data_IF_012828655416
#
_entry.id   IF_012828655416
#
_cell.length_a   1.000
_cell.length_b   1.000
_cell.length_c   1.000
_cell.angle_alpha   90.00
_cell.angle_beta   90.00
_cell.angle_gamma   90.00
#
_symmetry.space_group_name_H-M   'P 1'
#
loop_
_entity.id
_entity.type
_entity.pdbx_description
1 polymer ?
#
# COMPACT_ATOMS: atom_id res chain seq x y z
N UNK A 1 16.05 -11.53 17.59
CA UNK A 1 15.33 -10.23 16.72
C UNK A 1 15.50 -11.07 15.33
N UNK A 2 14.22 -11.76 15.42
CA UNK A 2 13.87 -12.40 13.94
C UNK A 2 12.50 -12.07 13.73
N UNK A 3 12.21 -11.02 13.75
CA UNK A 3 10.46 -9.92 13.44
C UNK A 3 10.06 -10.47 12.18
N UNK A 4 10.61 -11.02 10.86
CA UNK A 4 10.79 -10.64 9.21
C UNK A 4 9.27 -11.53 9.21
N UNK A 5 8.59 -12.83 9.76
CA UNK A 5 7.23 -13.36 9.12
C UNK A 5 5.91 -12.75 10.17
N UNK A 6 6.12 -12.74 11.11
CA UNK A 6 5.29 -12.16 12.00
C UNK A 6 4.41 -11.11 12.05
N UNK A 7 5.78 -9.94 11.48
CA UNK A 7 5.35 -8.35 12.05
C UNK A 7 4.84 -8.52 10.53
N UNK A 8 5.40 -8.90 9.50
CA UNK A 8 4.88 -9.05 8.67
C UNK A 8 3.12 -9.42 8.36
N UNK A 9 2.76 -10.36 8.71
CA UNK A 9 1.67 -10.74 9.32
C UNK A 9 0.51 -9.52 10.44
N UNK A 10 1.35 -9.17 11.43
CA UNK A 10 0.58 -7.78 12.01
C UNK A 10 0.36 -6.80 10.96
N UNK A 11 1.79 -6.41 10.45
CA UNK A 11 1.22 -5.37 9.03
C UNK A 11 0.46 -5.36 8.44
N UNK A 12 -0.32 -6.47 7.97
CA UNK A 12 -0.92 -7.23 6.91
C UNK A 12 -2.24 -7.07 7.16
N UNK A 13 -2.55 -6.77 8.53
CA UNK A 13 -3.74 -7.27 9.25
C UNK A 13 -4.15 -5.56 9.56
N UNK A 14 -3.90 -4.60 9.25
CA UNK A 14 -3.82 -3.43 9.36
C UNK A 14 -4.47 -2.66 8.11
N UNK A 15 -5.41 -1.71 8.50
CA UNK A 15 -6.19 -1.08 7.04
C UNK A 15 -5.42 -0.62 6.45
N UNK A 16 -4.18 0.32 7.44
CA UNK A 16 -4.19 1.29 7.06
C UNK A 16 -2.66 1.17 7.67
N UNK A 17 -1.70 1.97 6.84
CA UNK A 17 -0.18 2.21 7.17
C UNK A 17 0.47 2.92 7.04
N UNK A 18 1.09 3.27 7.19
CA UNK A 18 2.54 4.64 6.99
C UNK A 18 3.39 3.65 5.85
N UNK A 19 3.33 4.60 4.89
CA UNK A 19 4.21 4.03 3.69
C UNK A 19 4.59 4.96 3.56
N UNK A 20 6.42 4.04 3.86
CA UNK A 20 7.49 5.37 4.07
C UNK A 20 8.24 5.06 2.11
N UNK A 21 8.89 5.92 1.56
CA UNK A 21 9.39 5.71 0.38
C UNK A 21 10.93 6.36 0.11
N UNK A 22 11.70 6.73 -0.49
CA UNK A 22 13.00 7.85 -0.43
C UNK A 22 12.84 8.61 -1.52
N UNK A 23 13.20 9.83 -1.40
CA UNK A 23 13.38 10.88 -2.04
C UNK A 23 15.08 10.71 -2.75
N UNK A 24 15.36 11.23 -3.51
CA UNK A 24 16.38 11.50 -4.43
C UNK A 24 17.77 11.25 -4.01
N UNK A 25 17.81 12.18 -2.84
CA UNK A 25 18.91 12.57 -1.43
C UNK A 25 18.69 11.14 -0.11
N UNK A 26 17.52 10.24 -0.49
CA UNK A 26 17.73 9.69 0.68
C UNK A 26 16.70 9.85 1.99
N UNK A 27 16.29 10.95 1.94
CA UNK A 27 14.93 11.53 2.80
C UNK A 27 13.72 10.95 2.29
N UNK A 28 13.24 10.35 3.92
CA UNK A 28 12.22 9.66 4.03
C UNK A 28 10.58 10.49 3.98
N UNK A 29 10.25 9.56 3.03
CA UNK A 29 8.57 10.34 3.09
C UNK A 29 7.23 9.12 3.56
N UNK A 30 6.73 9.34 4.35
CA UNK A 30 5.71 8.84 4.71
C UNK A 30 4.48 9.14 4.75
N UNK A 31 3.40 8.35 4.04
CA UNK A 31 2.10 8.43 3.57
C UNK A 31 1.04 7.49 4.29
N UNK A 32 -0.09 8.07 4.46
CA UNK A 32 -0.65 6.90 4.79
C UNK A 32 -1.35 6.43 3.71
N UNK A 33 -1.85 5.19 3.86
CA UNK A 33 -2.09 4.22 2.65
C UNK A 33 -3.56 2.97 2.94
N UNK A 34 -4.35 2.85 2.64
CA UNK A 34 -5.04 1.56 2.60
C UNK A 34 -4.18 0.48 2.17
N UNK A 35 -4.06 -0.55 2.97
CA UNK A 35 -3.55 -2.36 2.15
C UNK A 35 -4.75 -3.00 1.56
N UNK A 36 -3.98 -3.69 1.00
CA UNK A 36 -5.30 -5.08 1.23
C UNK A 36 -3.80 -6.23 0.54
N UNK A 37 -4.26 -6.90 2.03
CA UNK A 37 -3.23 -8.17 1.75
C UNK A 37 -4.01 -9.59 0.58
N UNK A 38 -2.84 -9.88 -0.13
CA UNK A 38 -3.18 -11.10 -0.91
C UNK A 38 -2.03 -12.11 -1.46
N UNK A 39 -2.03 -13.13 -0.39
CA UNK A 39 -0.97 -14.12 -1.29
C UNK A 39 0.10 -13.67 -0.96
N UNK A 40 0.59 -13.31 0.62
CA UNK A 40 1.53 -12.98 1.49
C UNK A 40 2.56 -11.51 0.85
N UNK A 41 1.76 -10.69 -0.06
CA UNK A 41 1.68 -9.59 -0.46
C UNK A 41 0.87 -8.48 0.10
N UNK A 42 1.23 -6.97 0.04
CA UNK A 42 0.34 -5.84 0.15
C UNK A 42 0.33 -4.89 -1.01
N UNK A 43 -0.99 -4.69 -1.26
CA UNK A 43 -1.26 -4.16 -2.44
C UNK A 43 -2.12 -3.19 -1.57
N UNK A 44 -1.81 -1.25 -2.51
CA UNK A 44 -2.42 -0.38 -2.24
C UNK A 44 -2.85 0.32 -3.97
N UNK A 45 -3.64 1.16 -4.16
CA UNK A 45 -3.78 2.18 -5.28
C UNK A 45 -3.37 3.55 -5.22
N UNK A 46 -2.34 4.10 -6.09
CA UNK A 46 -2.07 5.32 -6.22
C UNK A 46 -2.05 6.12 -7.50
N UNK A 47 -2.65 7.35 -7.03
CA UNK A 47 -2.56 7.84 -8.72
C UNK A 47 -1.64 7.67 -9.28
N UNK A 48 -1.85 7.97 -10.97
CA UNK A 48 -0.88 7.67 -11.58
C UNK A 48 0.42 8.65 -11.53
N UNK A 49 -0.20 9.86 -11.32
CA UNK A 49 0.96 11.29 -11.03
C UNK A 49 1.54 11.19 -9.98
N UNK A 50 1.55 10.35 -8.76
CA UNK A 50 1.89 10.44 -7.37
C UNK A 50 3.54 10.64 -7.30
N UNK A 51 4.15 11.22 -6.89
CA UNK A 51 5.50 11.66 -6.65
C UNK A 51 6.17 10.16 -6.09
N UNK A 52 5.13 9.34 -5.10
CA UNK A 52 5.30 7.88 -4.72
C UNK A 52 5.54 6.93 -5.89
N UNK A 53 4.58 7.13 -6.77
CA UNK A 53 5.09 6.14 -8.43
C UNK A 53 7.06 6.10 -8.64
N UNK A 54 7.29 8.08 -9.22
CA UNK A 54 8.44 8.34 -9.11
C UNK A 54 9.38 7.91 -8.49
N UNK A 55 8.96 8.14 -7.16
CA UNK A 55 9.98 7.66 -5.73
C UNK A 55 10.06 5.76 -6.14
N UNK A 56 9.19 4.75 -5.88
CA UNK A 56 9.23 3.94 -6.19
C UNK A 56 9.87 3.27 -7.23
N UNK A 57 9.71 3.66 -8.61
CA UNK A 57 10.40 3.03 -10.13
C UNK A 57 11.79 3.62 -9.91
N UNK A 58 12.57 4.58 -8.70
CA UNK A 58 13.87 4.79 -8.26
C UNK A 58 14.37 3.72 -7.57
N UNK A 59 13.85 4.06 -6.61
CA UNK A 59 14.10 3.30 -5.06
C UNK A 59 12.78 2.66 -4.69
N UNK A 60 12.72 1.24 -5.00
CA UNK A 60 11.60 0.56 -4.51
C UNK A 60 11.45 -0.33 -3.02
N UNK A 61 13.17 0.22 -1.91
CA UNK A 61 12.74 -0.19 -0.90
C UNK A 61 11.91 0.56 -0.09
N UNK A 62 10.89 0.04 0.51
CA UNK A 62 9.89 1.14 1.38
C UNK A 62 10.16 0.16 2.20
N UNK A 63 9.32 1.25 3.50
CA UNK A 63 8.80 0.57 5.09
C UNK A 63 7.94 0.69 5.41
N UNK A 64 6.60 0.05 5.93
CA UNK A 64 5.77 -0.45 6.33
C UNK A 64 5.44 -0.59 7.93
N UNK A 65 4.14 0.72 8.37
CA UNK A 65 4.13 0.58 9.96
C UNK A 65 2.23 0.66 10.19
N UNK A 66 2.04 0.61 11.02
CA UNK A 66 0.28 0.53 10.85
C UNK A 66 0.62 2.00 11.60
N UNK A 67 -0.79 2.57 10.93
CA UNK A 67 -1.48 3.66 11.22
C UNK A 67 -2.96 4.03 11.20
N UNK A 68 -3.42 5.01 11.94
CA UNK A 68 -4.44 5.83 11.79
C UNK A 68 -4.78 6.14 10.07
N UNK A 69 -5.74 6.64 9.95
CA UNK A 69 -6.04 7.13 8.52
C UNK A 69 -6.05 8.96 8.40
N UNK A 70 -5.55 9.05 9.74
CA UNK A 70 -4.72 10.53 10.12
C UNK A 70 -3.11 10.31 9.62
N UNK A 71 -2.28 9.05 9.43
CA UNK A 71 -1.23 8.88 9.39
C UNK A 71 -0.65 9.25 10.80
N UNK A 72 -1.44 9.03 12.00
CA UNK A 72 -0.48 8.72 13.30
C UNK A 72 -0.47 7.08 13.30
N UNK A 73 1.11 6.78 13.99
CA UNK A 73 1.41 5.36 13.83
C UNK A 73 0.73 4.72 14.97
N UNK A 74 -0.02 3.46 15.08
CA UNK A 74 0.01 2.68 16.45
C UNK A 74 1.12 2.41 17.06
N UNK A 75 0.76 2.60 18.16
CA UNK A 75 1.38 2.10 19.51
C UNK A 75 1.99 1.20 19.47
N UNK A 76 2.95 0.73 19.72
CA UNK A 76 3.84 -0.68 19.85
C UNK A 76 3.74 -1.57 18.26
N UNK A 77 3.78 -0.67 17.71
CA UNK A 77 3.28 -1.80 16.10
C UNK A 77 5.15 -1.69 15.29
N UNK A 78 5.08 -2.77 14.99
CA UNK A 78 6.41 -3.16 14.15
C UNK A 78 6.25 -2.23 12.88
N UNK A 79 7.72 -1.94 12.65
CA UNK A 79 8.08 -1.49 10.61
C UNK A 79 8.83 -2.70 10.55
N UNK A 80 7.82 -2.96 9.47
CA UNK A 80 8.73 -4.11 7.89
C UNK A 80 9.33 -3.27 7.19
N UNK A 81 10.36 -4.21 6.60
CA UNK A 81 10.62 -3.45 5.28
C UNK A 81 10.04 -4.25 3.99
N UNK A 82 10.35 -4.04 2.47
CA UNK A 82 9.46 -4.41 1.73
C UNK A 82 10.24 -3.20 0.29
N UNK A 83 9.85 -4.49 -0.45
CA UNK A 83 10.40 -3.97 -1.83
C UNK A 83 9.20 -3.51 -2.51
N UNK A 84 8.49 -2.88 -3.29
CA UNK A 84 7.42 -2.11 -3.87
C UNK A 84 7.55 -2.07 -5.02
N UNK A 85 6.53 -1.98 -6.12
CA UNK A 85 6.62 -2.29 -7.39
C UNK A 85 5.24 -2.26 -7.78
N UNK A 86 5.51 -0.97 -8.88
CA UNK A 86 4.37 -0.74 -9.84
C UNK A 86 4.01 -1.47 -10.80
N UNK A 87 2.76 -1.75 -10.81
CA UNK A 87 1.92 -2.48 -11.77
C UNK A 87 0.81 -1.24 -12.49
N UNK A 88 1.38 -1.57 -13.82
CA UNK A 88 0.73 -0.58 -14.58
C UNK A 88 -0.73 -1.10 -15.07
N UNK A 89 -1.60 -0.64 -16.07
CA UNK A 89 -2.94 -0.78 -16.57
C UNK A 89 -2.99 -2.19 -17.43
N UNK A 90 -1.93 -2.45 -17.70
CA UNK A 90 -1.59 -3.52 -18.55
C UNK A 90 -1.46 -5.28 -17.63
N UNK A 91 -1.12 -4.49 -16.25
CA UNK A 91 -1.28 -5.86 -15.40
C UNK A 91 -2.57 -6.41 -15.02
N UNK A 92 -3.70 -7.12 -15.50
CA UNK A 92 -4.56 -8.20 -15.90
C UNK A 92 -5.28 -8.36 -15.02
N UNK A 93 -6.48 -9.67 -14.94
CA UNK A 93 -7.59 -9.25 -14.23
C UNK A 93 -7.06 -9.97 -12.43
N UNK A 94 -5.94 -10.05 -12.16
CA UNK A 94 -5.77 -9.87 -10.47
C UNK A 94 -5.88 -9.29 -9.71
N UNK A 95 -5.24 -7.86 -10.75
CA UNK A 95 -5.59 -6.41 -10.00
C UNK A 95 -6.71 -5.92 -9.98
N UNK A 96 -7.57 -6.18 -11.10
CA UNK A 96 -9.26 -6.18 -10.93
C UNK A 96 -10.32 -7.14 -9.89
N UNK A 97 -9.17 -8.58 -9.82
CA UNK A 97 -9.77 -8.96 -8.44
C UNK A 97 -9.45 -8.57 -7.09
N UNK A 98 -8.51 -8.01 -6.60
CA UNK A 98 -7.70 -7.61 -5.37
C UNK A 98 -8.72 -6.11 -5.47
N UNK A 99 -8.62 -5.32 -6.46
CA UNK A 99 -9.92 -4.00 -6.07
C UNK A 99 -11.58 -4.89 -6.35
N UNK A 100 -11.73 -5.71 -6.91
CA UNK A 100 -13.28 -5.87 -6.89
C UNK A 100 -13.25 -6.41 -4.94
N UNK A 101 -12.46 -7.11 -5.00
CA UNK A 101 -12.96 -7.81 -3.17
C UNK A 101 -12.41 -6.60 -2.05
N UNK A 102 -11.52 -5.57 -2.00
CA UNK A 102 -11.45 -4.86 -1.26
C UNK A 102 -12.79 -3.97 -1.85
N UNK A 103 -13.30 -3.64 -2.56
CA UNK A 103 -14.58 -2.70 -3.22
C UNK A 103 -16.01 -3.44 -2.79
N UNK A 104 -15.92 -4.51 -2.70
CA UNK A 104 -17.10 -5.29 -2.10
C UNK A 104 -17.44 -5.26 -0.64
N UNK A 105 -15.79 -4.83 0.63
CA UNK A 105 -16.26 -4.67 1.46
C UNK A 105 -16.28 -3.06 1.81
N UNK A 106 -16.22 -2.29 1.40
CA UNK A 106 -16.01 -0.77 1.00
C UNK A 106 -17.35 -0.64 0.51
N UNK A 107 -18.08 -0.94 -0.69
CA UNK A 107 -19.65 -0.78 -1.23
C UNK A 107 -20.92 -1.69 -0.16
N UNK A 108 -20.33 -2.00 1.38
CA UNK A 108 -21.33 -2.12 2.66
C UNK A 108 -21.55 -0.55 3.16
N UNK A 109 -20.53 -0.33 2.94
CA UNK A 109 -20.16 1.62 3.94
C UNK A 109 -20.80 2.32 2.52
N UNK A 110 -21.94 2.74 2.71
CA UNK A 110 -22.43 3.34 1.60
C UNK A 110 -22.31 5.05 0.54
N UNK A 111 -21.95 5.48 1.29
CA UNK A 111 -20.85 6.85 1.22
C UNK A 111 -19.79 7.11 0.51
N UNK A 112 -18.90 6.81 0.83
CA UNK A 112 -17.59 6.85 0.47
C UNK A 112 -16.99 6.25 -1.13
N UNK A 113 -18.00 5.06 -1.67
CA UNK A 113 -17.57 4.19 -2.83
C UNK A 113 -17.97 5.22 -4.03
N UNK A 114 -19.01 5.83 -4.27
CA UNK A 114 -19.02 6.91 -5.47
C UNK A 114 -17.87 8.04 -5.60
N UNK A 115 -17.30 8.71 -4.76
CA UNK A 115 -16.22 9.46 -4.59
C UNK A 115 -14.80 8.94 -5.07
N UNK A 116 -14.58 7.77 -4.74
CA UNK A 116 -12.95 6.64 -4.98
C UNK A 116 -13.22 6.45 -6.51
N UNK A 117 -15.02 5.82 -7.05
CA UNK A 117 -14.49 5.20 -8.40
C UNK A 117 -14.63 5.91 -9.45
N UNK A 118 -14.53 7.16 -9.31
CA UNK A 118 -14.14 8.27 -10.37
C UNK A 118 -12.79 9.04 -10.59
N UNK A 119 -11.68 8.71 -9.44
CA UNK A 119 -10.44 9.16 -9.55
C UNK A 119 -9.52 7.60 -9.84
N UNK A 120 -9.91 6.89 -9.42
CA UNK A 120 -8.98 4.96 -9.98
C UNK A 120 -9.29 4.93 -11.12
N UNK A 121 -9.67 5.54 -12.31
CA UNK A 121 -9.64 5.01 -13.46
C UNK A 121 -8.20 5.37 -14.13
N UNK A 122 -7.49 6.44 -14.02
CA UNK A 122 -6.09 6.77 -13.39
C UNK A 122 -5.32 6.48 -12.53
N UNK A 123 -5.29 5.18 -11.96
CA UNK A 123 -4.66 4.84 -10.60
C UNK A 123 -3.56 3.75 -11.19
N UNK A 124 -2.38 3.50 -10.80
CA UNK A 124 -1.45 2.33 -10.73
C UNK A 124 -1.42 1.37 -9.45
N UNK A 125 -1.51 0.58 -9.34
CA UNK A 125 -1.68 -0.68 -8.65
C UNK A 125 0.02 -0.56 -7.76
N UNK A 126 0.33 -0.71 -6.59
CA UNK A 126 1.59 -1.09 -6.19
C UNK A 126 1.63 -2.15 -5.36
N UNK A 127 2.34 -3.05 -5.58
CA UNK A 127 2.54 -3.99 -4.75
C UNK A 127 3.47 -4.08 -3.66
N UNK A 128 3.47 -4.64 -2.60
CA UNK A 128 4.62 -4.44 -1.87
C UNK A 128 5.16 -6.02 -1.21
N UNK A 129 6.26 -6.38 -1.61
CA UNK A 129 7.04 -8.07 -1.11
C UNK A 129 7.43 -8.48 0.12
N UNK A 130 7.32 -8.67 1.24
CA UNK A 130 8.70 -8.74 2.19
C UNK A 130 10.11 -7.98 1.63
N UNK A 131 10.78 -7.92 1.96
CA UNK A 131 12.30 -8.01 2.01
C UNK A 131 13.16 -8.89 2.07
N UNK A 132 13.92 -9.43 1.20
CA UNK A 132 14.35 -10.87 1.52
C UNK A 132 15.61 -10.61 3.13
#
# INVERSE_FOLDING_TARGET
MTGTSSDWEVVGRANYVSFTSYRKDGSAVSTPVWIAPDDGKLYFFSEVGAYKVKRIRRNPAVTLQPCDIRGRITAGSPVVEGIARVLDHADTPKVRKIVNRKYRVLGRLSEFGMWISRRQQASFAIEISPAP
#
